data_IF_117633508044
#
_entry.id   IF_117633508044
#
_cell.length_a   1.000
_cell.length_b   1.000
_cell.length_c   1.000
_cell.angle_alpha   90.00
_cell.angle_beta   90.00
_cell.angle_gamma   90.00
#
_symmetry.space_group_name_H-M   'P 1'
#
loop_
_entity.id
_entity.type
_entity.pdbx_description
1 polymer ?
#
# COMPACT_ATOMS: atom_id res chain seq x y z
N UNK A 1 -7.88 -53.31 7.68
CA UNK A 1 -8.68 -52.78 6.60
C UNK A 1 -9.70 -51.80 7.23
N UNK A 2 -10.49 -51.30 8.20
CA UNK A 2 -10.63 -49.95 8.43
C UNK A 2 -10.10 -49.15 8.84
N UNK A 3 -8.75 -49.28 9.27
CA UNK A 3 -7.57 -47.95 9.59
C UNK A 3 -7.09 -47.44 8.33
N UNK A 4 -7.31 -48.36 7.14
CA UNK A 4 -6.51 -48.04 5.79
C UNK A 4 -7.94 -46.71 5.55
N UNK A 5 -9.05 -47.11 5.20
CA UNK A 5 -10.14 -46.12 5.60
C UNK A 5 -9.91 -45.19 6.22
N UNK A 6 -10.01 -44.77 7.07
CA UNK A 6 -9.77 -43.93 8.37
C UNK A 6 -8.29 -42.80 8.12
N UNK A 7 -6.88 -43.51 7.92
CA UNK A 7 -5.92 -43.15 6.98
C UNK A 7 -6.40 -42.48 6.05
N UNK A 8 -6.92 -42.83 4.98
CA UNK A 8 -7.32 -42.25 3.78
C UNK A 8 -8.04 -41.17 3.58
N UNK A 9 -9.28 -40.54 4.61
CA UNK A 9 -10.15 -39.58 5.23
C UNK A 9 -9.27 -38.60 6.11
N UNK A 10 -8.32 -39.14 6.63
CA UNK A 10 -7.48 -38.03 7.53
C UNK A 10 -6.65 -37.24 6.45
N UNK A 11 -5.60 -38.05 5.68
CA UNK A 11 -5.32 -37.08 4.28
C UNK A 11 -6.19 -36.79 3.68
N UNK A 12 -7.15 -36.65 3.21
CA UNK A 12 -7.83 -35.91 2.76
C UNK A 12 -8.57 -34.96 3.36
N UNK A 13 -8.84 -34.70 4.71
CA UNK A 13 -9.02 -33.89 5.22
C UNK A 13 -7.79 -32.85 5.60
N UNK A 14 -6.52 -33.56 5.80
CA UNK A 14 -5.35 -32.66 5.91
C UNK A 14 -5.17 -32.13 4.55
N UNK A 15 -5.33 -32.53 3.57
CA UNK A 15 -5.25 -31.94 2.04
C UNK A 15 -5.97 -30.62 2.10
N UNK A 16 -7.32 -30.99 2.25
CA UNK A 16 -8.50 -29.85 2.14
C UNK A 16 -7.94 -28.60 3.27
N UNK A 17 -7.96 -28.85 4.28
CA UNK A 17 -7.03 -28.15 5.34
C UNK A 17 -5.38 -27.03 4.64
N UNK A 18 -4.96 -27.64 3.77
CA UNK A 18 -3.68 -27.59 3.34
C UNK A 18 -4.07 -26.71 2.28
N UNK A 19 -4.80 -27.11 1.63
CA UNK A 19 -5.28 -26.14 0.36
C UNK A 19 -6.15 -24.57 1.29
N UNK A 20 -6.94 -25.07 1.63
CA UNK A 20 -7.91 -23.48 2.38
C UNK A 20 -6.55 -22.55 3.10
N UNK A 21 -5.26 -23.17 3.68
CA UNK A 21 -4.56 -22.84 4.23
C UNK A 21 -3.65 -21.90 3.65
N UNK A 22 -3.51 -22.81 2.03
CA UNK A 22 -2.90 -21.74 0.85
C UNK A 22 -3.66 -20.82 0.06
N UNK A 23 -4.63 -21.15 -0.08
CA UNK A 23 -5.57 -20.31 -0.11
C UNK A 23 -5.69 -18.64 0.42
N UNK A 24 -5.82 -18.83 1.23
CA UNK A 24 -6.13 -18.09 2.93
C UNK A 24 -4.44 -17.32 2.65
N UNK A 25 -3.18 -17.84 2.37
CA UNK A 25 -2.03 -17.43 2.52
C UNK A 25 -1.55 -16.86 1.20
N UNK A 26 -2.30 -17.09 0.00
CA UNK A 26 -2.71 -16.52 -0.85
C UNK A 26 -3.43 -14.57 -0.70
N UNK A 27 -4.85 -15.15 -0.46
CA UNK A 27 -5.97 -13.58 -0.31
C UNK A 27 -4.68 -12.55 0.76
N UNK A 28 -4.07 -13.32 1.51
CA UNK A 28 -3.33 -12.14 2.72
C UNK A 28 -2.04 -11.70 1.78
N UNK A 29 -1.52 -12.13 1.01
CA UNK A 29 -0.64 -11.76 0.36
C UNK A 29 -1.34 -10.44 -0.71
N UNK A 30 -2.25 -11.20 -1.55
CA UNK A 30 -2.96 -10.06 -2.24
C UNK A 30 -3.37 -9.04 -1.48
N UNK A 31 -4.26 -8.87 -0.32
CA UNK A 31 -4.67 -7.66 0.75
C UNK A 31 -3.68 -6.93 1.08
N UNK A 32 -2.51 -7.23 1.13
CA UNK A 32 -1.30 -7.00 1.17
C UNK A 32 -1.01 -5.78 0.53
N UNK A 33 -0.51 -6.60 -0.75
CA UNK A 33 -0.30 -5.74 -2.39
C UNK A 33 -1.21 -4.71 -2.43
N UNK A 34 -2.48 -5.07 -2.53
CA UNK A 34 -3.77 -3.87 -2.83
C UNK A 34 -3.46 -3.06 -1.48
N UNK A 35 -3.23 -3.12 -0.34
CA UNK A 35 -3.15 -1.74 0.67
C UNK A 35 -1.76 -1.33 0.75
N UNK A 36 -0.60 -1.64 -0.12
CA UNK A 36 0.59 -1.27 0.04
C UNK A 36 0.41 -0.42 -1.69
N UNK A 37 -0.22 -0.38 -2.39
CA UNK A 37 -0.67 0.86 -3.75
C UNK A 37 -1.31 1.75 -3.15
N UNK A 38 -2.59 1.01 -2.46
CA UNK A 38 -3.43 2.21 -1.82
C UNK A 38 -3.04 3.16 -1.07
N UNK A 39 -1.77 2.54 0.33
CA UNK A 39 -0.94 3.17 1.30
C UNK A 39 -0.03 4.51 0.70
N UNK A 40 0.28 4.63 -0.99
CA UNK A 40 0.77 5.32 -1.85
C UNK A 40 0.20 5.74 -2.54
N UNK A 41 -1.02 5.92 -3.14
CA UNK A 41 -1.82 6.59 -3.83
C UNK A 41 -2.81 7.06 -3.36
N UNK A 42 -3.44 6.87 -1.82
CA UNK A 42 -4.14 8.01 -1.24
C UNK A 42 -3.17 9.00 -0.82
N UNK A 43 -2.11 9.46 -0.10
CA UNK A 43 -1.38 10.61 -0.09
C UNK A 43 -0.79 11.47 -1.24
N UNK A 44 -0.72 10.32 -2.19
CA UNK A 44 0.08 11.26 -4.04
C UNK A 44 -1.53 11.38 -4.46
N UNK A 45 -2.61 10.98 -4.28
CA UNK A 45 -3.68 11.17 -4.99
C UNK A 45 -4.20 12.88 -3.84
N UNK A 46 -4.41 12.82 -3.08
CA UNK A 46 -5.09 13.97 -1.97
C UNK A 46 -3.80 15.18 -2.23
N UNK A 47 -2.73 15.00 -2.23
CA UNK A 47 -1.77 15.69 -2.98
C UNK A 47 -2.25 16.32 -4.67
N UNK A 48 -2.43 15.63 -5.08
CA UNK A 48 -2.52 16.12 -6.39
C UNK A 48 -4.20 16.05 -6.55
N UNK A 49 -5.06 16.07 -5.73
CA UNK A 49 -6.28 16.97 -5.14
C UNK A 49 -6.41 18.01 -4.95
N UNK A 50 -5.43 18.41 -3.82
CA UNK A 50 -5.27 19.76 -3.42
C UNK A 50 -4.81 20.41 -4.27
N UNK A 51 -3.52 20.03 -5.43
CA UNK A 51 -2.63 20.93 -6.12
C UNK A 51 -3.62 20.64 -7.34
N UNK A 52 -4.58 19.98 -7.75
CA UNK A 52 -5.03 20.06 -8.86
C UNK A 52 -6.74 20.72 -8.98
N UNK A 53 -7.26 21.28 -7.56
CA UNK A 53 -8.14 21.93 -7.13
C UNK A 53 -8.07 23.63 -6.96
N UNK A 54 -6.63 23.97 -6.61
CA UNK A 54 -6.14 24.92 -6.23
C UNK A 54 -4.74 25.62 -6.85
N UNK A 55 -5.21 25.74 -8.56
CA UNK A 55 -3.49 27.04 -9.09
C UNK A 55 -4.87 27.49 -10.04
N UNK A 56 -5.80 27.85 -9.61
CA UNK A 56 -6.59 29.31 -10.29
C UNK A 56 -5.68 30.27 -9.73
N UNK A 57 -4.53 30.73 -10.15
CA UNK A 57 -3.91 31.96 -9.83
C UNK A 57 -4.56 33.36 -9.20
N UNK A 58 -5.80 33.62 -9.85
CA UNK A 58 -6.48 35.04 -9.50
C UNK A 58 -7.20 35.08 -8.87
N UNK A 59 -7.60 34.12 -7.96
CA UNK A 59 -9.29 34.73 -7.28
C UNK A 59 -9.52 34.08 -5.85
N UNK A 60 -8.34 33.49 -4.82
CA UNK A 60 -8.83 33.86 -3.73
C UNK A 60 -7.69 35.10 -3.06
N UNK A 61 -8.46 35.87 -2.22
CA UNK A 61 -8.25 37.12 -1.12
C UNK A 61 -7.30 36.95 0.09
N UNK A 62 -7.44 35.53 0.60
CA UNK A 62 -6.74 34.66 1.56
C UNK A 62 -5.93 33.84 1.14
N UNK A 63 -4.97 34.34 0.43
CA UNK A 63 -3.75 34.05 -0.03
C UNK A 63 -3.06 34.50 1.24
N UNK A 64 -2.95 33.09 1.86
CA UNK A 64 -1.96 33.13 3.09
C UNK A 64 -0.31 33.50 2.29
N UNK A 65 0.14 34.63 3.13
CA UNK A 65 1.06 35.18 2.27
C UNK A 65 2.70 34.42 2.71
N UNK A 66 2.73 33.48 2.88
CA UNK A 66 3.62 32.65 2.76
C UNK A 66 3.69 31.66 1.15
N UNK A 67 3.02 32.29 0.57
CA UNK A 67 2.75 31.57 -1.14
C UNK A 67 3.29 32.44 -2.09
N UNK A 68 4.33 33.75 -1.52
CA UNK A 68 4.82 34.88 -2.99
C UNK A 68 6.34 33.54 -2.54
N UNK A 69 6.63 32.64 -2.25
CA UNK A 69 7.65 31.63 -2.66
C UNK A 69 7.63 31.12 -3.73
N UNK A 70 8.59 31.49 -4.77
CA UNK A 70 8.65 30.72 -6.19
C UNK A 70 8.99 29.46 -6.32
N UNK A 71 9.32 28.93 -4.31
CA UNK A 71 9.76 27.76 -4.09
C UNK A 71 8.15 26.80 -3.87
N UNK A 72 6.78 27.57 -3.85
CA UNK A 72 5.62 26.77 -3.14
C UNK A 72 4.88 24.92 -3.96
N UNK A 73 5.44 25.34 -5.26
CA UNK A 73 5.48 24.23 -6.34
C UNK A 73 6.50 23.35 -5.86
N UNK A 74 7.46 23.61 -6.05
CA UNK A 74 9.02 22.82 -5.88
C UNK A 74 8.81 21.85 -4.59
N UNK A 75 7.83 22.73 -2.79
CA UNK A 75 8.15 22.00 -1.75
C UNK A 75 7.09 20.61 -1.90
N UNK A 76 5.93 21.53 -2.37
CA UNK A 76 4.73 20.16 -2.82
C UNK A 76 5.24 18.86 -3.45
N UNK A 77 6.41 19.18 -4.27
CA UNK A 77 6.74 17.93 -5.17
C UNK A 77 7.52 17.48 -4.06
N UNK A 78 8.47 17.94 -3.21
CA UNK A 78 9.24 17.71 -1.95
C UNK A 78 8.41 16.93 -1.23
N UNK A 79 7.18 17.43 -1.10
CA UNK A 79 6.37 16.51 -0.01
C UNK A 79 5.80 15.34 -0.48
N UNK A 80 5.44 15.10 -1.66
CA UNK A 80 5.01 13.56 -2.33
C UNK A 80 6.44 13.17 -2.70
N UNK A 81 7.70 13.09 -3.08
CA UNK A 81 9.05 12.80 -2.91
C UNK A 81 9.01 12.04 -1.65
N UNK A 82 8.81 13.03 -0.21
CA UNK A 82 9.45 12.63 1.00
C UNK A 82 8.53 11.45 1.25
N UNK A 83 7.22 11.91 0.85
CA UNK A 83 5.99 10.37 0.96
C UNK A 83 6.31 9.54 0.73
N UNK A 84 6.31 9.76 -0.63
CA UNK A 84 6.83 8.68 -1.63
C UNK A 84 8.12 7.51 -1.20
N UNK A 85 9.52 8.20 -0.59
CA UNK A 85 10.73 7.83 -0.62
C UNK A 85 10.19 6.87 1.51
N UNK A 86 9.51 7.71 2.02
CA UNK A 86 9.24 7.39 3.63
C UNK A 86 8.45 6.30 3.48
N UNK A 87 7.65 6.03 2.45
CA UNK A 87 6.63 4.82 2.13
C UNK A 87 7.37 3.73 1.22
N UNK A 88 8.35 3.69 0.24
CA UNK A 88 9.54 3.35 -0.01
C UNK A 88 10.45 2.48 0.96
N UNK A 89 11.00 3.51 1.77
CA UNK A 89 12.17 3.02 2.91
C UNK A 89 11.21 2.77 3.69
N UNK A 90 9.83 3.01 4.44
CA UNK A 90 9.22 1.88 4.74
C UNK A 90 8.90 -0.12 4.75
N UNK A 91 8.52 0.24 3.68
CA UNK A 91 8.52 -1.01 2.82
C UNK A 91 9.77 -1.91 2.45
N UNK A 92 10.68 -1.08 2.80
CA UNK A 92 12.21 -2.10 2.60
C UNK A 92 12.72 -2.25 4.07
N UNK A 93 12.02 -1.28 4.56
CA UNK A 93 12.63 -1.61 6.70
C UNK A 93 11.69 -2.77 7.08
N UNK A 94 10.13 -2.54 6.50
CA UNK A 94 9.15 -3.64 6.79
C UNK A 94 9.88 -5.02 5.69
N UNK A 95 11.17 -5.17 6.03
CA UNK A 95 11.45 -6.63 5.17
C UNK A 95 10.73 -7.30 4.32
N UNK A 96 9.82 -6.85 3.47
CA UNK A 96 9.15 -7.69 2.43
C UNK A 96 9.83 -7.98 0.84
N UNK A 97 10.72 -7.25 0.63
CA UNK A 97 12.16 -7.76 -0.23
C UNK A 97 12.34 -8.71 0.05
N UNK A 98 12.89 -8.68 0.96
CA UNK A 98 13.58 -9.93 1.63
C UNK A 98 13.17 -11.06 2.69
N UNK A 99 12.67 -12.02 1.21
CA UNK A 99 12.29 -13.22 2.10
C UNK A 99 13.12 -13.94 2.43
N UNK A 100 13.01 -14.20 4.19
CA UNK A 100 13.58 -14.61 4.91
C UNK A 100 12.96 -15.97 4.91
N UNK A 101 13.11 -17.16 3.74
CA UNK A 101 13.12 -18.53 3.43
C UNK A 101 13.05 -19.53 5.02
#
# INVERSE_FOLDING_TARGET
MIDLVETHREVGSGLMDVYLSTASNRMNEIMKVLTMFASIFIPLGFIAGVYGMNFDVARSPWNLPELEWYWGYPFALGLMLSVACGLIFYFWRRGWIGSRS
#
